data_IF_021136072375
#
_entry.id   IF_021136072375
#
_cell.length_a   1.000
_cell.length_b   1.000
_cell.length_c   1.000
_cell.angle_alpha   90.00
_cell.angle_beta   90.00
_cell.angle_gamma   90.00
#
_symmetry.space_group_name_H-M   'P 1'
#
loop_
_entity.id
_entity.type
_entity.pdbx_description
1 polymer ?
#
# COMPACT_ATOMS: atom_id res chain seq x y z
N UNK A 1 -6.97 -14.90 7.45
CA UNK A 1 -8.43 -15.49 6.90
C UNK A 1 -8.85 -13.94 6.61
N UNK A 2 -9.80 -14.35 5.09
CA UNK A 2 -9.72 -13.02 4.42
C UNK A 2 -11.30 -12.20 5.07
N UNK A 3 -11.12 -10.76 5.55
CA UNK A 3 -12.44 -10.46 5.95
C UNK A 3 -13.31 -10.29 4.84
N UNK A 4 -14.08 -11.13 4.60
CA UNK A 4 -15.73 -10.68 4.17
C UNK A 4 -16.54 -10.18 3.76
N UNK A 5 -16.36 -9.14 4.76
CA UNK A 5 -17.58 -8.12 5.48
C UNK A 5 -16.50 -6.85 4.56
N UNK A 6 -16.95 -6.60 3.76
CA UNK A 6 -16.29 -5.44 3.19
C UNK A 6 -17.44 -4.31 2.78
N UNK A 7 -17.62 -3.26 2.89
CA UNK A 7 -18.64 -2.13 3.20
C UNK A 7 -19.27 -2.18 1.34
N UNK A 8 -18.49 -2.18 0.66
CA UNK A 8 -18.69 -2.41 -1.16
C UNK A 8 -17.43 -3.99 -1.33
N UNK A 9 -17.66 -4.23 -2.48
CA UNK A 9 -16.67 -5.37 -3.21
C UNK A 9 -16.21 -4.40 -3.77
N UNK A 10 -15.06 -5.19 -4.21
CA UNK A 10 -13.64 -4.55 -5.05
C UNK A 10 -14.34 -5.14 -6.43
N UNK A 11 -13.82 -3.76 -7.04
CA UNK A 11 -13.70 -3.84 -8.85
C UNK A 11 -12.65 -4.69 -9.42
N UNK A 12 -11.94 -4.59 -9.04
CA UNK A 12 -10.56 -5.94 -9.31
C UNK A 12 -9.99 -6.59 -8.25
N UNK A 13 -9.25 -7.60 -8.67
CA UNK A 13 -9.15 -8.95 -8.27
C UNK A 13 -7.38 -7.93 -7.54
N UNK A 14 -6.40 -6.89 -8.91
CA UNK A 14 -5.43 -6.89 -8.23
C UNK A 14 -5.62 -5.70 -7.69
N UNK A 15 -6.78 -4.79 -7.61
CA UNK A 15 -6.95 -3.83 -6.15
C UNK A 15 -7.47 -4.50 -4.81
N UNK A 16 -8.03 -5.83 -4.95
CA UNK A 16 -8.62 -6.37 -4.05
C UNK A 16 -6.97 -7.04 -3.12
N UNK A 17 -6.17 -8.10 -4.20
CA UNK A 17 -4.90 -8.34 -3.75
C UNK A 17 -4.01 -7.21 -3.07
N UNK A 18 -3.79 -5.94 -3.34
CA UNK A 18 -3.16 -5.22 -3.17
C UNK A 18 -3.91 -4.27 -1.42
N UNK A 19 -4.81 -4.38 -1.79
CA UNK A 19 -5.76 -3.79 -0.40
C UNK A 19 -5.83 -4.86 0.61
N UNK A 20 -5.65 -5.62 0.32
CA UNK A 20 -5.32 -7.22 1.12
C UNK A 20 -3.96 -6.47 1.59
N UNK A 21 -2.94 -6.91 0.98
CA UNK A 21 -1.27 -6.35 1.45
C UNK A 21 -1.12 -5.36 2.48
N UNK A 22 -1.84 -3.94 2.36
CA UNK A 22 -1.90 -3.07 3.03
C UNK A 22 -2.38 -3.19 4.58
N UNK A 23 -3.78 -4.14 4.43
CA UNK A 23 -3.85 -4.94 5.59
C UNK A 23 -3.38 -5.49 6.48
N UNK A 24 -3.05 -6.55 5.77
CA UNK A 24 -1.75 -7.27 6.53
C UNK A 24 -0.79 -6.73 6.95
N UNK A 25 -0.09 -5.67 6.65
CA UNK A 25 1.03 -5.02 6.79
C UNK A 25 0.27 -3.72 8.13
N UNK A 26 -0.57 -3.38 7.83
CA UNK A 26 -1.73 -2.76 9.11
C UNK A 26 -1.88 -3.48 10.81
N UNK A 27 -2.23 -4.84 10.26
CA UNK A 27 -2.70 -5.55 11.23
C UNK A 27 -1.12 -6.41 12.12
N UNK A 28 -0.03 -6.27 11.01
CA UNK A 28 1.29 -6.84 11.25
C UNK A 28 1.94 -6.09 12.61
N UNK A 29 2.00 -4.55 12.26
CA UNK A 29 1.78 -3.18 12.83
C UNK A 29 1.28 -2.80 13.93
N UNK A 30 0.00 -3.72 14.63
CA UNK A 30 -0.82 -3.53 15.17
C UNK A 30 -1.70 -2.27 15.38
N UNK A 31 -2.17 -2.08 14.15
CA UNK A 31 -3.23 -1.06 13.77
C UNK A 31 -4.78 -1.28 15.31
N UNK A 32 -4.82 -0.34 15.50
CA UNK A 32 -6.07 -0.23 16.72
C UNK A 32 -7.30 0.57 15.95
N UNK A 33 -7.57 0.63 14.63
CA UNK A 33 -8.76 0.28 13.91
C UNK A 33 -9.67 -0.86 13.73
N UNK A 34 -10.79 -0.50 13.49
CA UNK A 34 -12.44 -1.69 13.64
C UNK A 34 -11.40 -2.08 12.03
N UNK A 35 -12.26 -3.32 12.31
CA UNK A 35 -11.66 -4.20 10.57
C UNK A 35 -12.06 -3.57 9.39
N UNK A 36 -13.32 -3.03 10.02
CA UNK A 36 -13.96 -2.41 8.81
C UNK A 36 -13.35 -0.93 8.12
N UNK A 37 -12.88 -0.25 9.41
CA UNK A 37 -12.66 1.16 9.21
C UNK A 37 -10.74 0.64 8.26
N UNK A 38 -10.19 -0.30 8.61
CA UNK A 38 -8.74 -0.38 7.94
C UNK A 38 -9.39 -0.85 6.82
N UNK A 39 -10.32 -2.18 6.29
CA UNK A 39 -10.38 -2.29 5.04
C UNK A 39 -10.73 -1.46 3.76
N UNK A 40 -11.77 -0.14 4.61
CA UNK A 40 -11.79 0.72 4.18
C UNK A 40 -10.83 1.76 3.64
N UNK A 41 -9.83 2.03 4.98
CA UNK A 41 -8.55 2.82 4.46
C UNK A 41 -7.72 2.03 3.32
N UNK A 42 -7.50 0.93 3.55
CA UNK A 42 -6.80 -0.25 2.68
C UNK A 42 -7.13 0.01 1.29
N UNK A 43 -8.73 0.30 1.02
CA UNK A 43 -9.21 -0.07 0.21
C UNK A 43 -8.85 1.39 -0.83
N UNK A 44 -8.89 2.81 -0.21
CA UNK A 44 -8.68 3.71 -0.50
C UNK A 44 -7.04 4.24 -0.90
N UNK A 45 -6.28 3.28 0.01
CA UNK A 45 -4.67 3.50 -0.75
C UNK A 45 -4.41 2.63 -2.05
N UNK A 46 -4.88 1.28 -1.84
CA UNK A 46 -4.72 0.98 -2.90
C UNK A 46 -4.99 1.51 -4.10
N UNK A 47 -6.53 1.92 -4.49
CA UNK A 47 -6.82 2.53 -5.50
C UNK A 47 -6.06 3.84 -5.80
N UNK A 48 -5.82 4.70 -4.92
CA UNK A 48 -4.71 5.44 -5.26
C UNK A 48 -3.82 5.39 -5.56
N UNK A 49 -2.79 4.17 -5.39
CA UNK A 49 -1.86 3.26 -5.93
C UNK A 49 -1.74 3.04 -7.36
N UNK A 50 -3.07 2.35 -7.69
CA UNK A 50 -3.35 1.64 -9.17
C UNK A 50 -3.83 2.95 -10.00
N UNK A 51 -4.37 4.08 -9.36
CA UNK A 51 -4.44 5.17 -9.93
C UNK A 51 -3.08 5.74 -10.74
N UNK A 52 -2.10 5.79 -10.13
CA UNK A 52 -0.57 6.54 -9.72
C UNK A 52 0.03 5.71 -10.45
N UNK A 53 -0.27 4.45 -10.27
CA UNK A 53 0.17 3.38 -11.48
C UNK A 53 0.46 3.55 -12.91
N UNK A 54 -1.26 3.69 -13.21
CA UNK A 54 -1.60 4.00 -14.68
C UNK A 54 -1.64 5.36 -14.96
N UNK A 55 -1.26 6.19 -14.34
CA UNK A 55 -0.77 7.44 -14.44
C UNK A 55 0.85 7.89 -14.83
N UNK A 56 1.64 6.89 -13.95
CA UNK A 56 3.08 6.62 -14.13
C UNK A 56 3.40 6.03 -15.79
N UNK A 57 2.99 5.02 -15.77
CA UNK A 57 3.54 4.08 -16.87
C UNK A 57 4.54 3.98 -17.01
N UNK A 58 5.47 3.89 -15.80
CA UNK A 58 7.00 3.91 -15.70
C UNK A 58 7.85 3.56 -14.46
N UNK A 59 8.98 3.09 -14.93
CA UNK A 59 9.54 2.13 -14.00
C UNK A 59 9.68 2.01 -12.41
N UNK A 60 9.54 1.19 -11.81
CA UNK A 60 9.61 0.63 -10.61
C UNK A 60 11.16 1.73 -10.25
N UNK A 61 10.62 2.85 -9.22
CA UNK A 61 11.54 3.79 -8.43
C UNK A 61 12.28 2.48 -7.45
N UNK A 62 13.43 2.19 -7.82
CA UNK A 62 13.97 1.27 -6.71
C UNK A 62 14.50 2.17 -5.77
N UNK A 63 14.27 2.30 -4.57
CA UNK A 63 14.64 3.19 -3.11
C UNK A 63 16.23 3.19 -3.07
N UNK A 64 17.08 3.33 -4.26
CA UNK A 64 18.46 3.54 -3.40
C UNK A 64 18.30 4.67 -2.17
N UNK A 65 18.76 3.87 -1.04
CA UNK A 65 19.05 4.05 0.22
C UNK A 65 20.02 5.42 -0.02
N UNK A 66 19.91 6.12 0.47
CA UNK A 66 20.55 7.87 0.41
C UNK A 66 21.83 7.56 1.59
N UNK A 67 22.86 6.60 1.59
CA UNK A 67 24.03 6.57 2.39
C UNK A 67 24.88 7.86 1.64
N UNK A 68 24.49 9.05 2.71
CA UNK A 68 25.42 10.25 2.89
C UNK A 68 26.72 9.61 3.44
N UNK A 69 27.99 9.75 2.50
CA UNK A 69 29.16 10.13 3.75
C UNK A 69 29.97 11.17 2.63
N UNK A 70 30.11 12.67 3.41
CA UNK A 70 30.93 13.95 2.91
C UNK A 70 32.21 13.16 3.22
N UNK A 71 33.22 13.89 2.70
CA UNK A 71 34.53 13.61 3.09
C UNK A 71 35.67 13.86 1.99
N UNK A 72 36.01 14.75 1.12
CA UNK A 72 36.77 15.67 1.29
C UNK A 72 38.37 14.97 1.45
N UNK A 73 39.16 15.58 0.51
CA UNK A 73 40.85 16.05 0.94
C UNK A 73 41.90 15.01 0.96
N UNK A 74 42.20 14.63 -0.43
CA UNK A 74 43.71 14.50 -0.21
C UNK A 74 44.65 14.58 -1.82
#
# INVERSE_FOLDING_TARGET
>A
MRPTNYAEPFEDEELEARAWRYYETAREQGSTLSESALITECRELAHQDVERLIEIGDEPVELADDGMNDQQER
#
